data_IF_129399290461
#
_entry.id   IF_129399290461
#
_cell.length_a   1.000
_cell.length_b   1.000
_cell.length_c   1.000
_cell.angle_alpha   90.00
_cell.angle_beta   90.00
_cell.angle_gamma   90.00
#
_symmetry.space_group_name_H-M   'P 1'
#
loop_
_entity.id
_entity.type
_entity.pdbx_description
1 polymer ?
#
# COMPACT_ATOMS: atom_id res chain seq x y z
N UNK A 1 29.00 -16.45 35.41
CA UNK A 1 28.23 -15.37 36.04
C UNK A 1 28.15 -14.03 34.97
N UNK A 2 29.84 -13.84 34.20
CA UNK A 2 29.83 -12.86 33.11
C UNK A 2 29.12 -12.99 31.74
N UNK A 3 28.90 -14.28 31.04
CA UNK A 3 28.01 -14.85 30.10
C UNK A 3 26.87 -15.15 30.43
N UNK A 4 26.19 -14.97 31.58
CA UNK A 4 24.60 -15.10 32.29
C UNK A 4 24.26 -13.71 32.11
N UNK A 5 24.92 -12.75 32.34
CA UNK A 5 24.97 -11.28 32.47
C UNK A 5 24.73 -10.78 30.94
N UNK A 6 25.53 -11.15 30.06
CA UNK A 6 25.69 -10.71 28.67
C UNK A 6 24.44 -11.20 28.10
N UNK A 7 23.81 -12.68 28.23
CA UNK A 7 22.77 -12.78 27.80
C UNK A 7 21.89 -12.14 28.37
N UNK A 8 21.46 -11.69 29.96
CA UNK A 8 20.54 -10.80 30.17
C UNK A 8 20.59 -9.63 29.03
N UNK A 9 21.73 -8.68 29.16
CA UNK A 9 21.33 -7.84 28.17
C UNK A 9 21.19 -7.88 27.11
N UNK A 10 21.80 -8.86 26.32
CA UNK A 10 20.54 -9.23 24.69
C UNK A 10 19.24 -9.37 24.95
N UNK A 11 18.99 -9.69 25.84
CA UNK A 11 17.74 -10.47 25.93
C UNK A 11 16.44 -9.00 26.31
N UNK A 12 17.47 -8.18 26.83
CA UNK A 12 16.43 -7.08 27.44
C UNK A 12 16.85 -6.25 25.61
N UNK A 13 17.72 -6.05 25.09
CA UNK A 13 17.56 -5.15 23.98
C UNK A 13 16.46 -5.63 23.07
N UNK A 14 16.72 -7.02 22.75
CA UNK A 14 15.60 -7.75 21.95
C UNK A 14 14.45 -7.64 22.59
N UNK A 15 13.87 -7.76 24.26
CA UNK A 15 12.71 -6.95 24.47
C UNK A 15 12.71 -5.67 24.35
N UNK A 16 13.51 -4.58 24.53
CA UNK A 16 12.73 -3.02 23.80
C UNK A 16 12.78 -3.18 22.42
N UNK A 17 13.62 -4.06 21.35
CA UNK A 17 12.83 -3.88 19.79
C UNK A 17 11.72 -4.52 20.14
N UNK A 18 11.58 -5.68 20.49
CA UNK A 18 9.90 -5.55 20.49
C UNK A 18 9.18 -5.43 21.11
N UNK A 19 9.23 -4.47 22.08
CA UNK A 19 8.44 -3.69 22.93
C UNK A 19 8.08 -2.33 21.65
N UNK A 20 9.08 -2.06 21.10
CA UNK A 20 9.45 -0.82 20.16
C UNK A 20 8.46 -1.30 19.13
N UNK A 21 8.16 -2.52 18.08
CA UNK A 21 7.42 -2.71 17.21
C UNK A 21 5.92 -3.12 18.14
N UNK A 22 5.66 -3.12 19.06
CA UNK A 22 4.33 -3.63 19.56
C UNK A 22 3.94 -2.26 20.12
N UNK A 23 4.74 -1.43 20.67
CA UNK A 23 3.78 -0.42 21.32
C UNK A 23 3.36 0.78 20.41
N UNK A 24 2.48 1.44 20.85
CA UNK A 24 1.78 2.40 20.22
C UNK A 24 3.02 4.08 20.50
N UNK A 25 3.32 4.62 19.22
CA UNK A 25 3.97 6.05 19.00
C UNK A 25 4.31 6.56 20.17
N UNK A 26 3.43 6.43 21.06
CA UNK A 26 2.94 7.81 22.29
C UNK A 26 3.54 6.75 23.04
N UNK A 27 4.05 5.91 23.53
CA UNK A 27 4.78 5.24 24.50
C UNK A 27 6.16 5.32 23.90
N UNK A 28 6.68 4.66 22.94
CA UNK A 28 7.70 5.25 21.87
C UNK A 28 8.16 6.76 22.27
N UNK A 29 7.65 7.12 22.10
CA UNK A 29 8.09 8.66 22.20
C UNK A 29 8.18 9.25 23.71
N UNK A 30 7.52 8.46 24.67
CA UNK A 30 7.73 9.03 26.21
C UNK A 30 8.87 8.12 26.56
N UNK A 31 9.23 6.90 26.15
CA UNK A 31 10.31 6.11 26.20
C UNK A 31 11.86 7.04 25.87
N UNK A 32 11.96 7.42 25.02
CA UNK A 32 13.11 7.98 23.95
C UNK A 32 13.32 9.77 24.87
N UNK A 33 11.98 10.17 25.44
CA UNK A 33 12.13 11.17 26.13
C UNK A 33 12.64 10.67 27.82
N UNK A 34 12.11 9.87 28.29
CA UNK A 34 12.71 9.33 29.43
C UNK A 34 13.76 8.72 29.76
N UNK A 35 14.36 8.27 28.70
CA UNK A 35 16.09 7.92 28.26
C UNK A 35 17.04 9.03 28.26
N UNK A 36 16.00 10.39 27.18
CA UNK A 36 17.26 11.43 26.86
C UNK A 36 17.06 11.73 28.17
N UNK A 37 15.71 12.44 29.49
CA UNK A 37 15.84 13.20 30.44
C UNK A 37 16.53 11.89 31.83
N UNK A 38 16.81 11.25 31.61
CA UNK A 38 17.87 10.20 32.22
C UNK A 38 19.09 10.35 31.91
N UNK A 39 19.66 10.45 30.48
CA UNK A 39 21.20 11.08 29.89
C UNK A 39 21.17 12.16 30.83
N UNK A 40 20.38 13.17 30.58
CA UNK A 40 20.81 14.76 30.99
C UNK A 40 20.77 15.01 32.14
N UNK A 41 20.07 14.09 32.75
CA UNK A 41 19.79 14.98 34.59
C UNK A 41 20.64 13.89 35.37
N UNK A 42 21.20 12.68 34.75
CA UNK A 42 22.02 11.81 35.94
C UNK A 42 23.44 12.31 35.60
N UNK A 43 24.31 12.38 36.46
CA UNK A 43 25.71 12.31 36.52
C UNK A 43 26.33 11.24 35.23
N UNK A 44 25.69 9.81 35.53
CA UNK A 44 26.38 8.96 34.40
C UNK A 44 26.33 8.75 33.00
N UNK A 45 25.08 10.00 32.74
CA UNK A 45 24.59 10.03 31.29
C UNK A 45 25.63 11.49 30.69
N UNK A 46 26.33 12.03 31.43
CA UNK A 46 27.28 13.02 30.68
C UNK A 46 28.02 12.85 29.75
N UNK A 47 29.06 11.46 29.97
CA UNK A 47 29.75 10.78 29.24
C UNK A 47 29.05 9.94 27.99
N UNK A 48 27.92 8.96 27.94
CA UNK A 48 26.85 8.93 27.14
C UNK A 48 26.76 9.87 25.92
N UNK A 49 26.57 11.15 26.24
CA UNK A 49 26.54 12.57 25.15
C UNK A 49 27.79 12.86 24.53
N UNK A 50 29.16 13.19 25.06
CA UNK A 50 30.34 12.75 24.59
C UNK A 50 30.70 11.79 23.94
N UNK A 51 30.51 10.56 24.18
CA UNK A 51 30.89 9.26 23.55
C UNK A 51 30.16 9.34 21.72
N UNK A 52 28.42 10.38 22.54
CA UNK A 52 27.38 10.25 20.65
C UNK A 52 28.19 11.27 20.30
N UNK A 53 28.40 12.18 20.79
CA UNK A 53 28.85 13.74 20.28
C UNK A 53 30.35 12.88 19.37
N UNK A 54 31.15 12.61 19.80
CA UNK A 54 32.61 12.17 19.29
C UNK A 54 32.25 10.99 18.36
N UNK A 55 31.25 10.40 18.19
CA UNK A 55 30.93 8.96 17.06
C UNK A 55 30.09 10.07 16.28
N UNK A 56 29.01 10.76 15.93
CA UNK A 56 28.53 12.12 15.16
C UNK A 56 29.33 12.57 14.27
N UNK A 57 30.71 12.97 14.83
CA UNK A 57 31.54 13.96 14.27
C UNK A 57 32.13 12.66 13.23
N UNK A 58 33.00 12.04 13.82
CA UNK A 58 33.75 10.56 13.28
C UNK A 58 33.14 9.49 12.31
N UNK A 59 31.39 9.81 12.30
CA UNK A 59 30.83 9.15 11.12
C UNK A 59 30.80 10.19 9.39
N UNK A 60 30.72 11.55 9.94
CA UNK A 60 31.55 12.11 9.09
C UNK A 60 32.60 11.42 8.04
N UNK A 61 33.43 10.94 8.94
CA UNK A 61 34.77 10.36 8.00
C UNK A 61 34.81 9.17 7.76
N UNK A 62 33.56 8.61 8.39
CA UNK A 62 33.20 7.23 7.94
C UNK A 62 32.20 6.51 7.26
N UNK A 63 31.81 7.31 5.62
CA UNK A 63 31.05 7.73 5.33
C UNK A 63 30.36 6.57 4.87
N UNK A 64 31.35 5.88 4.34
CA UNK A 64 31.67 4.59 3.74
C UNK A 64 30.61 3.32 4.80
N UNK A 65 30.92 3.45 5.81
CA UNK A 65 30.31 2.44 7.04
C UNK A 65 28.83 2.81 7.24
N UNK A 66 28.43 4.51 7.55
CA UNK A 66 27.06 4.74 7.28
C UNK A 66 26.63 4.52 6.50
N UNK A 67 27.09 4.94 5.42
CA UNK A 67 25.95 4.26 3.78
C UNK A 67 25.54 3.02 3.92
N UNK A 68 26.13 1.78 4.77
CA UNK A 68 25.80 0.66 4.38
C UNK A 68 24.82 0.41 5.22
N UNK A 69 24.89 0.99 6.59
CA UNK A 69 23.75 0.72 7.75
C UNK A 69 22.35 1.62 6.64
N UNK A 70 22.60 2.78 6.28
CA UNK A 70 21.72 3.63 5.62
C UNK A 70 20.84 3.12 4.25
N UNK A 71 21.52 2.36 3.57
CA UNK A 71 21.20 1.77 2.66
C UNK A 71 20.84 0.38 3.02
N UNK A 72 21.26 -0.44 3.42
CA UNK A 72 20.72 -1.32 4.29
C UNK A 72 19.21 -1.22 5.18
N UNK A 73 19.22 -0.48 5.69
CA UNK A 73 18.27 -0.21 6.40
C UNK A 73 16.82 0.22 6.04
N UNK A 74 17.66 1.51 4.97
CA UNK A 74 17.02 2.07 3.99
C UNK A 74 16.06 1.20 3.29
N UNK A 75 16.58 0.72 2.53
CA UNK A 75 15.95 -0.79 1.35
C UNK A 75 14.73 -1.19 2.59
N UNK A 76 14.84 -1.96 3.45
CA UNK A 76 13.91 -2.34 4.20
C UNK A 76 12.54 -0.92 4.27
N UNK A 77 12.88 -0.13 4.76
CA UNK A 77 12.21 0.75 4.69
C UNK A 77 11.06 1.25 3.57
N UNK A 78 12.40 1.51 3.17
CA UNK A 78 11.46 2.06 1.51
C UNK A 78 10.56 0.93 0.93
N UNK A 79 11.26 -0.40 0.55
CA UNK A 79 10.29 -1.57 0.38
C UNK A 79 9.11 -1.77 1.28
N UNK A 80 9.19 -1.60 2.55
CA UNK A 80 7.65 -1.83 3.23
C UNK A 80 6.89 -0.67 3.08
N UNK A 81 7.24 0.51 3.09
CA UNK A 81 6.26 1.93 2.89
C UNK A 81 5.81 1.96 1.27
N UNK A 82 6.73 1.40 0.62
CA UNK A 82 6.14 1.33 -0.73
C UNK A 82 4.65 0.41 -0.75
N UNK A 83 5.17 -1.05 -0.72
CA UNK A 83 4.34 -1.63 -0.86
C UNK A 83 3.02 -1.69 0.30
N UNK A 84 3.30 -1.28 1.36
CA UNK A 84 1.86 -0.39 2.00
C UNK A 84 0.83 0.29 1.22
N UNK A 85 2.33 0.97 1.02
CA UNK A 85 1.20 2.46 0.23
C UNK A 85 0.79 2.26 -0.94
N UNK A 86 0.60 0.93 -1.82
CA UNK A 86 0.16 0.79 -3.16
C UNK A 86 -1.13 -0.11 -2.18
N UNK A 87 -1.16 -0.89 -1.49
CA UNK A 87 -2.63 -1.35 -0.94
C UNK A 87 -3.51 0.01 -0.09
N UNK A 88 -2.86 0.55 0.34
CA UNK A 88 -3.71 1.82 0.74
C UNK A 88 -4.23 2.62 -0.09
N UNK A 89 -3.54 3.07 -1.40
CA UNK A 89 -4.08 3.93 -2.10
C UNK A 89 -5.02 2.92 -3.04
N UNK A 90 -4.97 1.97 -3.02
CA UNK A 90 -5.82 1.22 -3.41
C UNK A 90 -7.39 1.04 -2.79
N UNK A 91 -7.24 0.67 -1.72
CA UNK A 91 -7.84 0.85 -0.65
C UNK A 91 -8.65 2.50 -0.37
N UNK A 92 -8.66 2.93 -0.47
CA UNK A 92 -8.55 4.55 -0.68
C UNK A 92 -9.75 4.62 -1.81
N UNK A 93 -9.70 4.41 -3.27
CA UNK A 93 -9.76 4.56 -4.35
C UNK A 93 -11.20 3.14 -4.21
N UNK A 94 -11.17 2.27 -3.59
CA UNK A 94 -12.08 1.08 -3.78
C UNK A 94 -13.10 1.76 -2.48
N UNK A 95 -12.71 2.29 -1.50
CA UNK A 95 -13.95 2.68 -0.75
C UNK A 95 -14.60 3.88 -0.76
N UNK A 96 -14.02 4.76 -1.70
CA UNK A 96 -14.55 5.64 -2.45
C UNK A 96 -15.50 5.32 -3.78
N UNK A 97 -15.24 3.88 -4.09
CA UNK A 97 -16.36 3.65 -5.25
C UNK A 97 -17.44 3.05 -5.16
N UNK A 98 -18.34 3.39 -5.57
CA UNK A 98 -19.91 3.13 -5.70
C UNK A 98 -20.52 4.25 -4.29
N UNK A 99 -22.26 4.14 -4.51
CA UNK A 99 -22.48 5.01 -2.75
C UNK A 99 -23.84 3.40 -2.76
N UNK A 100 -24.34 4.41 -1.34
CA UNK A 100 -25.51 3.55 -0.92
C UNK A 100 -26.95 3.63 -1.67
N UNK A 101 -26.59 4.65 -2.47
CA UNK A 101 -27.91 4.55 -3.64
C UNK A 101 -27.92 3.84 -5.13
N UNK A 102 -27.21 3.03 -4.89
CA UNK A 102 -26.91 2.16 -6.22
C UNK A 102 -26.10 0.23 -5.84
N UNK A 103 -26.95 -0.50 -6.38
CA UNK A 103 -26.72 -1.57 -5.74
C UNK A 103 -26.45 -2.53 -7.07
N UNK A 104 -25.37 -3.42 -6.93
CA UNK A 104 -24.40 -4.20 -7.76
C UNK A 104 -25.28 -5.47 -7.65
N UNK A 105 -25.91 -6.26 -8.46
CA UNK A 105 -26.08 -7.84 -8.99
C UNK A 105 -25.32 -8.67 -9.54
N UNK A 106 -25.06 -9.80 -9.05
CA UNK A 106 -24.50 -10.63 -9.32
C UNK A 106 -24.65 -12.11 -9.31
N UNK A 107 -23.98 -13.24 -9.75
CA UNK A 107 -24.36 -14.55 -9.72
C UNK A 107 -24.42 -14.94 -8.42
N UNK A 108 -24.92 -15.51 -7.51
CA UNK A 108 -24.43 -16.09 -6.48
C UNK A 108 -23.41 -17.41 -6.58
N UNK A 109 -22.69 -16.69 -5.50
CA UNK A 109 -21.24 -17.62 -5.58
C UNK A 109 -19.97 -16.61 -6.15
N UNK A 110 -20.35 -15.80 -6.78
CA UNK A 110 -19.74 -14.65 -7.66
C UNK A 110 -18.69 -13.97 -6.32
N UNK A 111 -17.29 -13.77 -6.38
CA UNK A 111 -16.36 -12.93 -5.72
C UNK A 111 -16.33 -11.84 -6.23
N UNK A 112 -16.06 -11.75 -7.61
CA UNK A 112 -15.84 -10.60 -8.40
C UNK A 112 -16.98 -10.75 -9.79
N UNK A 113 -16.98 -9.56 -9.96
CA UNK A 113 -17.47 -9.39 -11.50
C UNK A 113 -16.85 -10.34 -12.83
N UNK A 114 -15.84 -10.82 -12.59
CA UNK A 114 -14.91 -11.54 -13.43
C UNK A 114 -15.78 -13.51 -13.37
N UNK A 115 -16.17 -13.49 -12.36
CA UNK A 115 -16.43 -14.75 -11.25
C UNK A 115 -18.10 -14.77 -12.25
N UNK A 116 -18.57 -13.70 -12.59
CA UNK A 116 -19.75 -13.47 -12.77
C UNK A 116 -20.69 -14.08 -13.93
N UNK A 117 -21.67 -14.64 -14.58
CA UNK A 117 -22.80 -14.55 -16.06
C UNK A 117 -23.58 -14.52 -15.26
N UNK A 118 -24.51 -14.13 -15.98
CA UNK A 118 -25.90 -12.78 -15.82
C UNK A 118 -26.67 -13.18 -17.20
N UNK A 119 -27.67 -14.23 -17.86
CA UNK A 119 -28.01 -14.15 -18.74
C UNK A 119 -28.90 -12.89 -19.19
N UNK A 120 -29.02 -12.46 -20.52
CA UNK A 120 -30.00 -11.84 -20.86
C UNK A 120 -31.56 -11.53 -20.16
N UNK A 121 -32.20 -12.61 -20.07
CA UNK A 121 -33.48 -13.35 -19.40
C UNK A 121 -33.50 -12.56 -18.22
N UNK A 122 -32.12 -12.90 -17.02
CA UNK A 122 -31.91 -12.47 -15.83
C UNK A 122 -32.08 -11.32 -15.66
N UNK A 123 -31.10 -10.57 -16.45
CA UNK A 123 -30.51 -8.93 -16.36
C UNK A 123 -32.59 -8.14 -16.50
N UNK A 124 -33.48 -8.34 -17.73
CA UNK A 124 -34.33 -8.16 -18.01
C UNK A 124 -35.44 -8.14 -16.94
N UNK A 125 -35.34 -9.05 -15.84
CA UNK A 125 -36.34 -9.52 -15.04
C UNK A 125 -35.18 -8.65 -13.46
N UNK A 126 -34.48 -8.33 -13.61
CA UNK A 126 -33.56 -7.28 -12.55
C UNK A 126 -34.17 -6.06 -12.60
N UNK A 127 -34.15 -5.76 -14.52
CA UNK A 127 -34.13 -4.20 -14.66
C UNK A 127 -35.73 -3.97 -14.31
N UNK A 128 -36.83 -4.99 -14.60
CA UNK A 128 -37.90 -4.65 -13.67
C UNK A 128 -38.55 -4.89 -12.40
N UNK A 129 -37.58 -5.47 -11.35
CA UNK A 129 -37.50 -6.04 -10.43
C UNK A 129 -37.80 -4.57 -9.31
N UNK A 130 -38.33 -5.22 -8.11
CA UNK A 130 -39.03 -4.13 -6.94
C UNK A 130 -37.98 -3.70 -6.09
N UNK A 131 -37.37 -2.07 -6.10
CA UNK A 131 -36.57 -1.23 -5.54
C UNK A 131 -35.81 -0.95 -6.51
N UNK A 132 -35.58 -1.15 -7.21
CA UNK A 132 -35.19 -0.46 -8.51
C UNK A 132 -35.52 0.65 -9.34
N UNK A 133 -34.77 2.15 -9.12
CA UNK A 133 -35.66 3.43 -9.45
C UNK A 133 -36.04 3.68 -10.70
N UNK A 134 -36.48 4.20 -11.24
CA UNK A 134 -37.65 4.11 -12.44
C UNK A 134 -37.33 5.39 -13.13
N UNK A 135 -37.36 5.59 -14.00
CA UNK A 135 -37.03 7.11 -14.83
C UNK A 135 -38.96 7.31 -15.28
N UNK A 136 -38.74 8.77 -16.03
CA UNK A 136 -40.04 9.59 -15.92
C UNK A 136 -40.42 8.54 -17.18
N UNK A 137 -40.45 7.40 -17.99
CA UNK A 137 -41.06 7.16 -19.03
C UNK A 137 -41.21 5.08 -18.88
N UNK A 138 -40.96 5.72 -17.03
CA UNK A 138 -41.01 3.85 -16.06
C UNK A 138 -40.31 2.86 -16.50
N UNK A 139 -38.83 3.38 -17.03
CA UNK A 139 -37.75 2.15 -17.36
C UNK A 139 -37.15 2.20 -16.06
N UNK A 140 -36.87 1.23 -16.02
CA UNK A 140 -35.69 0.87 -14.87
C UNK A 140 -34.29 1.08 -14.74
N UNK A 141 -34.27 2.04 -13.69
CA UNK A 141 -32.72 2.57 -14.02
C UNK A 141 -31.18 1.78 -13.55
N UNK A 142 -30.93 1.17 -14.48
CA UNK A 142 -30.12 0.01 -14.51
C UNK A 142 -28.63 -0.28 -15.69
N UNK A 143 -27.58 -0.30 -15.47
CA UNK A 143 -26.48 -0.78 -16.41
C UNK A 143 -26.52 -2.13 -16.53
N UNK A 144 -26.42 -2.81 -17.58
CA UNK A 144 -25.86 -4.37 -17.61
C UNK A 144 -24.58 -4.43 -18.20
N UNK A 145 -23.91 -4.75 -17.51
CA UNK A 145 -21.94 -4.13 -17.11
C UNK A 145 -21.39 -5.64 -18.07
N UNK A 146 -20.17 -5.46 -18.69
CA UNK A 146 -19.51 -6.08 -19.21
C UNK A 146 -17.65 -5.93 -19.03
N UNK A 147 -17.22 -6.06 -18.51
CA UNK A 147 -15.44 -6.36 -17.92
C UNK A 147 -14.87 -7.11 -19.22
N UNK A 148 -14.04 -6.35 -20.11
CA UNK A 148 -12.91 -6.89 -21.17
C UNK A 148 -11.76 -6.31 -21.15
N UNK A 149 -10.80 -6.71 -21.70
CA UNK A 149 -9.19 -5.96 -22.01
C UNK A 149 -9.60 -5.68 -23.37
N UNK A 150 -9.34 -4.65 -23.54
CA UNK A 150 -8.60 -3.55 -24.34
C UNK A 150 -7.05 -3.85 -24.76
N UNK A 151 -6.45 -3.40 -25.98
CA UNK A 151 -4.76 -3.30 -26.20
C UNK A 151 -4.53 -2.30 -26.83
N UNK A 152 -3.63 -1.03 -26.52
CA UNK A 152 -3.71 -0.65 -27.26
C UNK A 152 -2.40 -0.46 -28.31
N UNK A 153 -1.81 0.44 -29.08
CA UNK A 153 -1.28 0.19 -29.77
C UNK A 153 0.41 0.24 -29.42
N UNK A 154 0.56 0.52 -28.39
CA UNK A 154 1.81 0.12 -27.47
C UNK A 154 1.59 -1.32 -27.21
N UNK A 155 1.39 -2.07 -26.90
CA UNK A 155 0.94 -3.32 -26.40
C UNK A 155 0.34 -2.90 -24.81
N UNK A 156 -0.06 -2.41 -24.24
CA UNK A 156 -0.37 -1.99 -23.25
C UNK A 156 -2.16 -2.78 -23.14
N UNK A 157 -2.29 -3.57 -22.39
CA UNK A 157 -3.81 -3.62 -21.73
C UNK A 157 -4.41 -2.40 -20.89
N UNK A 158 -5.71 -2.56 -21.53
CA UNK A 158 -6.39 -1.69 -21.14
C UNK A 158 -8.32 -1.84 -20.41
N UNK A 159 -8.19 -1.99 -19.24
CA UNK A 159 -9.77 -2.21 -19.03
C UNK A 159 -11.22 -1.52 -19.71
N UNK A 160 -11.76 -2.30 -19.78
CA UNK A 160 -13.06 -1.72 -20.67
C UNK A 160 -14.46 -2.53 -20.16
N UNK A 161 -14.64 -1.40 -19.80
CA UNK A 161 -16.45 -1.75 -18.88
C UNK A 161 -17.52 -1.16 -20.02
N UNK A 162 -18.31 -2.42 -20.86
CA UNK A 162 -19.45 -2.31 -21.36
C UNK A 162 -20.60 -1.77 -20.10
N UNK A 163 -21.20 -0.29 -20.61
CA UNK A 163 -22.31 -0.27 -20.15
C UNK A 163 -23.72 0.43 -20.66
N UNK A 164 -24.61 0.12 -20.01
CA UNK A 164 -26.11 0.56 -20.25
C UNK A 164 -25.65 2.20 -21.18
N UNK A 165 -27.42 2.33 -22.25
CA UNK A 165 -27.43 3.76 -22.31
C UNK A 165 -27.73 4.87 -21.04
N UNK A 166 -28.39 3.61 -20.01
CA UNK A 166 -28.75 4.81 -18.58
C UNK A 166 -27.81 4.77 -17.50
N UNK A 167 -26.49 4.41 -18.21
CA UNK A 167 -25.07 4.52 -16.69
C UNK A 167 -24.58 5.12 -16.55
N UNK A 168 -25.36 6.52 -17.13
CA UNK A 168 -24.80 8.01 -16.42
C UNK A 168 -25.93 8.66 -15.28
N UNK A 169 -27.24 7.91 -15.12
CA UNK A 169 -28.30 7.62 -14.08
C UNK A 169 -27.90 6.61 -13.12
N UNK A 170 -27.20 5.66 -13.46
CA UNK A 170 -26.92 4.61 -12.42
C UNK A 170 -25.15 5.81 -11.69
N UNK A 171 -24.42 5.72 -12.49
CA UNK A 171 -23.04 6.59 -11.87
C UNK A 171 -23.21 8.32 -12.23
N UNK A 172 -23.78 8.27 -10.98
CA UNK A 172 -24.54 9.85 -10.56
C UNK A 172 -23.46 11.06 -10.83
N UNK A 173 -22.38 10.55 -10.37
CA UNK A 173 -20.71 11.05 -10.31
C UNK A 173 -20.40 11.39 -11.66
N UNK A 174 -20.52 10.25 -12.43
CA UNK A 174 -19.46 10.71 -13.42
C UNK A 174 -20.41 11.68 -14.83
N UNK A 175 -19.54 12.20 -15.37
CA UNK A 175 -19.56 13.51 -15.76
C UNK A 175 -18.69 13.67 -17.12
N UNK A 176 -18.87 14.14 -18.56
CA UNK A 176 -18.20 13.73 -19.55
C UNK A 176 -17.65 15.12 -19.18
N UNK A 177 -15.67 15.11 -19.55
CA UNK A 177 -15.34 16.69 -19.16
C UNK A 177 -14.90 17.41 -20.51
N UNK A 178 -14.53 16.06 -21.45
CA UNK A 178 -13.91 16.23 -22.75
C UNK A 178 -14.68 15.93 -23.93
N UNK A 179 -15.03 15.98 -25.44
CA UNK A 179 -15.45 15.49 -26.50
C UNK A 179 -16.94 14.73 -26.57
N UNK A 180 -17.75 13.60 -26.87
CA UNK A 180 -18.62 13.76 -26.59
C UNK A 180 -18.78 11.57 -26.05
N UNK A 181 -20.41 11.63 -25.44
CA UNK A 181 -20.46 9.97 -25.22
C UNK A 181 -20.49 9.39 -26.41
N UNK A 182 -20.42 8.05 -26.33
CA UNK A 182 -20.40 6.67 -27.49
C UNK A 182 -21.63 6.57 -27.56
N UNK A 183 -21.68 6.65 -29.19
CA UNK A 183 -23.26 5.96 -29.95
C UNK A 183 -23.34 4.44 -29.87
N UNK A 184 -24.45 4.22 -29.36
CA UNK A 184 -24.97 2.41 -29.17
C UNK A 184 -24.73 1.78 -30.66
N UNK A 185 -24.10 0.51 -30.50
CA UNK A 185 -24.01 0.20 -32.00
C UNK A 185 -22.80 0.34 -32.66
N UNK A 186 -22.27 1.13 -32.40
CA UNK A 186 -20.81 1.47 -32.93
C UNK A 186 -19.51 1.26 -31.83
N UNK A 187 -18.16 1.02 -32.50
CA UNK A 187 -17.01 1.04 -31.98
C UNK A 187 -16.24 2.24 -31.38
N UNK A 188 -16.83 2.82 -30.54
CA UNK A 188 -16.87 4.09 -30.05
C UNK A 188 -16.70 3.28 -28.16
N UNK A 189 -15.85 4.39 -27.46
CA UNK A 189 -15.33 4.34 -26.14
C UNK A 189 -14.90 5.64 -25.50
N UNK A 190 -15.25 5.74 -24.59
CA UNK A 190 -15.34 6.95 -23.45
C UNK A 190 -14.34 6.87 -22.75
N UNK A 191 -12.70 7.68 -22.44
CA UNK A 191 -11.88 7.22 -21.60
C UNK A 191 -12.03 7.97 -20.45
N UNK A 192 -11.92 7.31 -19.44
CA UNK A 192 -11.49 7.73 -17.89
C UNK A 192 -10.69 8.84 -17.56
N UNK A 193 -10.65 9.69 -16.98
CA UNK A 193 -9.91 10.92 -17.04
C UNK A 193 -8.24 10.63 -16.38
N UNK A 194 -8.13 9.32 -15.74
CA UNK A 194 -6.71 8.91 -15.46
C UNK A 194 -6.28 8.41 -16.04
N UNK A 195 -7.16 7.74 -17.62
CA UNK A 195 -6.45 7.08 -18.78
C UNK A 195 -5.30 8.27 -19.50
N UNK A 196 -5.78 9.60 -19.77
CA UNK A 196 -5.40 10.49 -20.79
C UNK A 196 -3.64 10.42 -20.57
N UNK A 197 -3.18 10.12 -19.52
CA UNK A 197 -1.60 10.03 -19.50
C UNK A 197 -0.74 8.93 -19.72
N UNK A 198 -1.44 7.82 -20.68
CA UNK A 198 -1.39 7.06 -21.19
C UNK A 198 -1.22 6.91 -22.90
N UNK A 199 -2.45 7.97 -23.26
CA UNK A 199 -2.18 8.31 -24.66
C UNK A 199 -1.55 9.96 -24.99
N UNK A 200 -0.68 10.02 -24.41
CA UNK A 200 0.54 11.04 -24.52
C UNK A 200 -0.21 12.41 -23.80
N UNK A 201 -1.19 12.27 -23.00
CA UNK A 201 -2.39 13.44 -23.21
C UNK A 201 -3.43 13.54 -23.73
N UNK A 202 -4.13 13.25 -24.54
CA UNK A 202 -4.99 13.49 -25.20
C UNK A 202 -5.42 11.92 -26.01
N UNK A 203 -6.35 11.61 -25.18
CA UNK A 203 -6.87 9.86 -25.18
C UNK A 203 -7.73 10.20 -26.42
N UNK A 204 -8.41 11.38 -26.78
CA UNK A 204 -9.57 11.73 -27.92
C UNK A 204 -8.86 10.83 -29.19
N UNK A 205 -9.33 10.17 -29.94
CA UNK A 205 -9.33 10.17 -31.43
C UNK A 205 -8.31 8.97 -31.50
N UNK A 206 -7.29 8.29 -30.49
CA UNK A 206 -7.01 7.40 -30.07
C UNK A 206 -7.76 6.09 -30.45
N UNK A 207 -7.15 5.07 -30.80
CA UNK A 207 -7.51 3.62 -31.30
C UNK A 207 -7.03 2.65 -30.06
N UNK A 208 -8.01 1.77 -29.69
CA UNK A 208 -7.91 0.69 -29.23
C UNK A 208 -7.86 -0.83 -29.71
N UNK A 209 -7.50 -1.51 -29.72
CA UNK A 209 -7.61 -3.11 -30.46
C UNK A 209 -8.41 -3.82 -29.18
N UNK A 210 -9.38 -4.49 -29.89
CA UNK A 210 -11.03 -5.12 -28.99
C UNK A 210 -11.10 -6.56 -29.91
N UNK A 211 -10.57 -7.21 -29.58
CA UNK A 211 -10.98 -8.77 -30.35
C UNK A 211 -10.55 -8.50 -31.64
N UNK A 212 -9.48 -8.14 -32.30
CA UNK A 212 -8.75 -7.92 -33.11
C UNK A 212 -9.65 -6.12 -33.95
N UNK A 213 -10.55 -5.84 -33.29
CA UNK A 213 -10.86 -4.81 -34.02
C UNK A 213 -10.92 -3.33 -33.44
N UNK A 214 -10.64 -2.17 -34.74
CA UNK A 214 -10.33 -0.92 -33.96
C UNK A 214 -11.47 -0.37 -32.98
N UNK A 215 -10.93 0.32 -31.99
CA UNK A 215 -12.03 0.82 -31.23
C UNK A 215 -11.92 2.43 -30.88
N UNK A 216 -12.34 3.70 -31.20
CA UNK A 216 -12.20 4.62 -31.37
C UNK A 216 -12.42 5.42 -30.19
N UNK A 217 -11.64 5.73 -29.50
CA UNK A 217 -12.14 6.97 -27.97
C UNK A 217 -12.38 8.59 -28.44
N UNK A 218 -13.76 9.30 -28.06
CA UNK A 218 -14.69 9.46 -28.78
C UNK A 218 -15.23 11.12 -27.63
N UNK A 219 -14.24 10.99 -26.61
CA UNK A 219 -14.48 11.84 -25.23
C UNK A 219 -14.36 11.37 -24.06
N UNK A 220 -14.14 11.90 -22.89
CA UNK A 220 -13.40 12.01 -21.61
C UNK A 220 -14.31 12.10 -20.77
N UNK A 221 -14.59 11.67 -19.96
CA UNK A 221 -15.02 11.14 -18.40
C UNK A 221 -14.27 11.39 -16.69
N UNK A 222 -15.13 11.67 -16.05
CA UNK A 222 -14.79 11.67 -14.71
C UNK A 222 -15.66 11.35 -13.89
N UNK A 223 -15.60 10.70 -13.07
CA UNK A 223 -16.46 10.05 -12.13
C UNK A 223 -16.00 10.19 -10.53
N UNK A 224 -14.61 10.33 -10.42
CA UNK A 224 -13.66 10.62 -8.91
C UNK A 224 -13.42 9.47 -8.43
N UNK A 225 -13.17 8.24 -8.85
CA UNK A 225 -13.46 7.03 -7.92
C UNK A 225 -12.62 5.65 -9.05
N UNK A 226 -12.89 4.47 -9.10
CA UNK A 226 -12.07 3.63 -10.09
C UNK A 226 -12.27 3.69 -11.34
N UNK A 227 -13.87 3.77 -11.76
CA UNK A 227 -13.70 4.17 -13.14
C UNK A 227 -13.19 5.54 -13.78
N UNK A 228 -12.62 6.26 -13.46
CA UNK A 228 -11.59 7.12 -13.78
C UNK A 228 -10.03 6.40 -14.53
N UNK A 229 -10.40 5.24 -14.57
CA UNK A 229 -9.48 4.42 -14.54
C UNK A 229 -9.56 3.41 -16.22
N UNK A 230 -10.91 3.47 -16.77
CA UNK A 230 -11.34 2.60 -17.23
C UNK A 230 -11.67 2.67 -18.52
N UNK A 231 -11.86 2.53 -19.75
CA UNK A 231 -12.48 2.90 -20.86
C UNK A 231 -14.11 2.09 -20.78
N UNK A 232 -15.39 3.34 -21.25
CA UNK A 232 -16.36 2.87 -21.22
C UNK A 232 -17.20 2.85 -22.60
N UNK A 233 -17.71 1.82 -22.90
CA UNK A 233 -18.21 1.51 -24.17
C UNK A 233 -20.06 0.69 -24.38
N UNK A 234 -20.38 0.57 -25.31
CA UNK A 234 -21.66 -0.02 -25.22
C UNK A 234 -21.53 -1.30 -24.85
N UNK A 235 -22.44 -2.01 -24.09
CA UNK A 235 -22.37 -3.32 -22.99
C UNK A 235 -22.84 -3.96 -24.52
N UNK A 236 -23.97 -3.88 -25.08
CA UNK A 236 -23.75 -4.20 -26.57
C UNK A 236 -23.71 -5.29 -27.44
N UNK A 237 -22.70 -4.05 -27.95
CA UNK A 237 -21.75 -3.72 -29.01
C UNK A 237 -20.62 -4.51 -28.76
N UNK A 238 -20.33 -4.53 -27.57
CA UNK A 238 -19.11 -5.07 -26.75
C UNK A 238 -19.10 -6.64 -26.30
N UNK A 239 -20.44 -6.85 -26.12
CA UNK A 239 -20.81 -7.97 -25.66
C UNK A 239 -20.80 -9.20 -27.37
N UNK A 240 -21.32 -8.12 -28.02
CA UNK A 240 -21.67 -8.56 -29.86
C UNK A 240 -20.17 -8.71 -30.30
N UNK A 241 -18.85 -8.03 -29.89
CA UNK A 241 -17.69 -8.35 -30.28
C UNK A 241 -17.11 -9.73 -30.06
N UNK A 242 -17.06 -10.25 -28.96
CA UNK A 242 -17.42 -11.11 -28.25
C UNK A 242 -18.47 -12.79 -28.38
N UNK A 243 -18.90 -12.47 -29.61
CA UNK A 243 -19.91 -13.41 -29.91
C UNK A 243 -20.83 -13.96 -28.17
N UNK A 244 -20.53 -13.05 -27.14
CA UNK A 244 -21.55 -13.11 -25.77
C UNK A 244 -22.77 -12.70 -25.71
N UNK A 245 -23.76 -13.71 -25.11
CA UNK A 245 -25.11 -13.67 -24.62
C UNK A 245 -25.33 -12.86 -23.30
N UNK A 246 -24.41 -12.84 -22.38
CA UNK A 246 -24.31 -12.75 -20.92
C UNK A 246 -23.51 -11.61 -20.66
N UNK A 247 -24.19 -10.89 -19.38
CA UNK A 247 -23.41 -9.71 -18.54
C UNK A 247 -22.91 -9.97 -17.20
N UNK A 248 -21.65 -9.41 -17.18
CA UNK A 248 -21.28 -9.87 -15.39
C UNK A 248 -21.80 -9.53 -14.34
N UNK A 249 -22.33 -8.56 -14.17
CA UNK A 249 -22.87 -7.89 -13.45
C UNK A 249 -24.26 -6.95 -14.04
N UNK A 250 -24.94 -6.54 -13.09
CA UNK A 250 -26.12 -5.50 -13.21
C UNK A 250 -25.78 -4.74 -11.80
N UNK A 251 -25.83 -3.20 -12.47
CA UNK A 251 -25.84 -2.02 -11.28
C UNK A 251 -26.78 -1.41 -11.60
N UNK A 252 -27.67 -1.05 -10.37
CA UNK A 252 -28.94 -0.72 -10.45
C UNK A 252 -29.25 0.92 -9.45
N UNK A 253 -29.96 1.51 -9.67
CA UNK A 253 -30.33 2.63 -8.86
C UNK A 253 -31.30 2.41 -8.00
N UNK A 254 -31.61 2.43 -6.73
CA UNK A 254 -32.35 2.01 -5.68
C UNK A 254 -32.94 2.97 -5.80
N UNK A 255 -34.80 3.14 -5.11
CA UNK A 255 -36.02 3.40 -5.25
C UNK A 255 -35.57 3.86 -3.46
N UNK A 256 -35.36 5.00 -2.81
CA UNK A 256 -35.13 5.68 -1.72
C UNK A 256 -34.41 4.57 -1.01
N UNK A 257 -34.23 5.05 0.25
CA UNK A 257 -33.38 4.34 1.56
C UNK A 257 -34.11 2.84 1.93
N UNK A 258 -35.02 1.93 1.29
CA UNK A 258 -35.65 1.24 1.85
C UNK A 258 -34.74 0.12 0.27
N UNK A 259 -34.67 0.65 -1.16
CA UNK A 259 -34.50 0.52 -2.25
C UNK A 259 -33.45 -0.86 -2.10
N UNK A 260 -32.75 -1.17 -1.27
CA UNK A 260 -31.76 -1.94 -1.12
C UNK A 260 -32.36 -3.26 -0.57
N UNK A 261 -32.90 -3.33 0.21
CA UNK A 261 -33.55 -4.26 1.29
C UNK A 261 -35.21 -4.98 0.36
N UNK A 262 -35.44 -4.17 -0.50
CA UNK A 262 -36.87 -4.27 -0.86
C UNK A 262 -36.07 -5.35 -2.72
N UNK A 263 -34.63 -5.14 -3.08
CA UNK A 263 -34.74 -5.54 -3.80
C UNK A 263 -33.80 -7.37 -3.65
N UNK A 264 -33.30 -7.30 -2.34
CA UNK A 264 -32.73 -7.96 -1.62
C UNK A 264 -33.49 -8.94 -1.29
N UNK A 265 -35.04 -8.86 -0.71
CA UNK A 265 -35.79 -9.74 -0.80
C UNK A 265 -36.51 -9.93 -2.19
N UNK A 266 -36.41 -9.12 -3.06
CA UNK A 266 -37.20 -9.78 -4.14
C UNK A 266 -36.13 -10.79 -5.00
N UNK A 267 -34.62 -10.76 -5.06
CA UNK A 267 -33.99 -11.84 -5.29
C UNK A 267 -34.14 -13.02 -4.58
N UNK A 268 -34.37 -12.61 -3.56
CA UNK A 268 -34.48 -14.35 -2.11
C UNK A 268 -35.60 -14.87 -2.88
N UNK A 269 -36.92 -13.83 -2.73
CA UNK A 269 -38.40 -14.73 -3.59
C UNK A 269 -38.00 -15.06 -4.82
N UNK A 270 -36.84 -14.58 -5.66
CA UNK A 270 -36.87 -15.24 -7.05
C UNK A 270 -35.40 -16.26 -6.54
N UNK A 271 -35.61 -17.12 -5.77
CA UNK A 271 -34.18 -17.95 -5.58
C UNK A 271 -33.65 -18.96 -6.89
N UNK A 272 -34.40 -19.37 -8.00
CA UNK A 272 -33.90 -19.30 -9.11
C UNK A 272 -33.06 -19.02 -9.68
N UNK A 273 -33.26 -17.61 -9.47
CA UNK A 273 -31.97 -16.64 -10.47
C UNK A 273 -30.69 -16.76 -9.82
N UNK A 274 -30.88 -17.91 -8.55
CA UNK A 274 -29.37 -17.52 -8.28
C UNK A 274 -28.63 -15.85 -8.26
N UNK A 275 -29.06 -15.11 -7.70
CA UNK A 275 -28.70 -13.56 -7.31
C UNK A 275 -28.51 -13.24 -5.73
N UNK A 276 -26.83 -12.43 -6.02
CA UNK A 276 -26.39 -12.09 -4.78
C UNK A 276 -26.47 -10.76 -5.14
N UNK A 277 -26.64 -9.82 -4.25
CA UNK A 277 -27.75 -8.56 -4.18
C UNK A 277 -26.64 -7.51 -2.89
N UNK A 278 -25.92 -6.73 -3.61
CA UNK A 278 -25.03 -5.75 -2.49
C UNK A 278 -25.42 -4.67 -2.89
N UNK A 279 -25.11 -3.32 -2.05
CA UNK A 279 -24.58 -1.99 -2.51
C UNK A 279 -23.57 -1.95 -3.06
N UNK A 280 -23.38 -0.95 -4.29
CA UNK A 280 -21.61 -0.84 -4.68
C UNK A 280 -20.89 -0.52 -3.74
N UNK A 281 -20.93 0.31 -3.08
CA UNK A 281 -20.27 1.12 -1.93
C UNK A 281 -19.73 -0.47 -1.50
N UNK A 282 -20.26 -1.04 -0.25
CA UNK A 282 -19.86 -2.12 0.18
C UNK A 282 -18.87 -3.43 -0.59
N UNK A 283 -19.84 -3.62 -2.12
CA UNK A 283 -18.83 -4.81 -2.93
C UNK A 283 -17.52 -4.03 -2.66
N UNK A 284 -17.72 -2.51 -3.40
CA UNK A 284 -16.07 -2.55 -3.74
C UNK A 284 -15.23 -2.45 -2.58
N UNK A 285 -15.51 -1.87 -1.60
CA UNK A 285 -14.62 -2.15 0.21
C UNK A 285 -14.83 -3.93 0.71
N UNK A 286 -15.34 -4.54 -0.04
CA UNK A 286 -14.67 -6.12 0.20
C UNK A 286 -13.88 -6.25 -0.83
N UNK A 287 -14.05 -6.09 -1.87
CA UNK A 287 -12.91 -6.08 -3.13
C UNK A 287 -11.71 -5.83 -2.39
N UNK A 288 -11.44 -4.27 -1.84
CA UNK A 288 -9.92 -4.26 -1.46
C UNK A 288 -9.40 -4.84 -0.03
N UNK A 289 -10.53 -5.36 0.77
CA UNK A 289 -9.99 -5.97 2.02
C UNK A 289 -8.77 -7.31 1.74
N UNK A 290 -9.26 -7.98 0.98
CA UNK A 290 -8.29 -9.34 0.54
C UNK A 290 -7.32 -9.17 -0.15
N UNK A 291 -7.03 -7.99 -1.06
CA UNK A 291 -6.07 -7.77 -1.59
C UNK A 291 -5.71 -6.48 -0.64
N UNK A 292 -5.43 -5.82 0.05
CA UNK A 292 -4.84 -5.14 1.07
C UNK A 292 -3.87 -6.08 2.16
N UNK A 293 -5.23 -7.00 2.58
CA UNK A 293 -4.73 -7.93 3.49
C UNK A 293 -3.38 -8.84 2.85
N UNK A 294 -3.88 -9.20 1.52
CA UNK A 294 -2.50 -10.12 0.88
C UNK A 294 -1.30 -9.02 1.31
N UNK A 295 -1.50 -8.20 0.50
CA UNK A 295 -0.29 -6.94 0.45
C UNK A 295 0.20 -6.61 1.89
N UNK A 296 -0.43 -6.86 2.98
CA UNK A 296 0.04 -6.69 4.60
C UNK A 296 1.12 -8.09 4.84
N UNK A 297 0.91 -9.06 4.30
CA UNK A 297 1.28 -9.86 4.88
C UNK A 297 2.46 -10.21 4.54
N UNK A 298 2.68 -10.22 2.70
CA UNK A 298 3.57 -9.81 1.73
C UNK A 298 5.07 -8.62 2.16
N UNK A 299 3.96 -7.78 2.73
CA UNK A 299 5.01 -6.61 3.11
C UNK A 299 5.97 -6.94 4.86
N UNK A 300 5.26 -7.62 5.45
CA UNK A 300 5.87 -8.15 6.65
C UNK A 300 6.28 -9.64 6.30
N UNK A 301 6.44 -10.01 5.42
CA UNK A 301 7.32 -11.43 4.82
C UNK A 301 8.49 -10.62 4.25
N UNK A 302 8.38 -9.49 3.32
CA UNK A 302 9.73 -8.96 2.99
C UNK A 302 10.30 -8.48 3.75
N UNK A 303 9.68 -7.42 4.75
CA UNK A 303 10.16 -6.86 5.78
C UNK A 303 11.43 -7.33 6.45
N UNK A 304 10.61 -8.75 6.85
CA UNK A 304 11.48 -9.80 7.87
C UNK A 304 12.69 -9.96 6.97
N UNK A 305 12.45 -10.74 5.95
CA UNK A 305 13.55 -11.21 4.83
C UNK A 305 14.56 -10.15 4.88
N UNK A 306 14.36 -9.05 4.30
CA UNK A 306 15.57 -7.75 3.90
C UNK A 306 15.88 -7.24 5.60
N UNK A 307 14.80 -7.62 6.46
CA UNK A 307 15.36 -7.20 8.00
C UNK A 307 16.67 -7.93 8.44
N UNK A 308 16.67 -9.34 8.25
CA UNK A 308 17.32 -10.35 8.32
C UNK A 308 18.52 -9.41 8.09
N UNK A 309 18.75 -9.49 6.69
CA UNK A 309 19.47 -8.91 6.06
C UNK A 309 20.20 -7.52 6.34
N UNK A 310 19.77 -6.31 6.82
CA UNK A 310 19.80 -5.37 7.01
C UNK A 310 20.19 -5.42 8.72
N UNK A 311 20.10 -6.34 9.44
CA UNK A 311 20.27 -6.50 10.74
C UNK A 311 21.89 -7.14 10.71
N UNK A 312 22.35 -7.89 9.59
CA UNK A 312 23.40 -8.31 9.37
C UNK A 312 24.74 -7.42 9.28
N UNK A 313 24.17 -6.51 8.18
CA UNK A 313 24.85 -5.47 7.79
C UNK A 313 25.26 -4.18 9.06
N UNK A 314 24.47 -4.36 10.00
CA UNK A 314 24.37 -3.61 11.04
C UNK A 314 24.91 -3.97 11.85
N UNK A 315 25.14 -5.02 12.51
CA UNK A 315 25.81 -6.39 13.34
C UNK A 315 27.86 -5.77 12.48
N UNK A 316 27.56 -6.22 11.72
CA UNK A 316 28.87 -6.44 11.10
C UNK A 316 29.74 -4.95 10.79
N UNK A 317 28.74 -3.80 10.98
CA UNK A 317 29.62 -2.58 10.50
C UNK A 317 30.05 -2.62 11.60
N UNK A 318 28.73 -2.29 13.00
CA UNK A 318 29.15 -1.89 14.22
C UNK A 318 30.02 -2.81 14.67
N UNK A 319 30.28 -4.24 14.68
CA UNK A 319 31.33 -4.59 15.14
C UNK A 319 33.08 -3.74 14.47
N UNK A 320 32.93 -3.72 13.00
CA UNK A 320 33.92 -2.82 12.57
C UNK A 320 34.71 -1.64 13.24
N UNK A 321 33.23 -1.00 13.91
CA UNK A 321 33.35 0.18 14.39
C UNK A 321 33.85 -0.06 15.94
N UNK A 322 33.31 -1.24 16.35
CA UNK A 322 34.04 -0.95 17.91
C UNK A 322 35.16 -1.91 18.46
N UNK A 323 35.88 -2.41 17.09
CA UNK A 323 37.32 -2.70 16.76
C UNK A 323 37.95 -1.28 16.85
N UNK A 324 38.55 -0.79 15.77
CA UNK A 324 38.71 0.36 15.39
C UNK A 324 38.94 1.76 16.68
N UNK A 325 37.61 1.38 17.83
CA UNK A 325 37.78 1.89 18.74
C UNK A 325 37.62 1.41 19.79
N UNK A 326 38.46 -0.24 19.41
CA UNK A 326 38.76 -0.72 21.25
C UNK A 326 39.64 0.01 22.15
N UNK A 327 40.58 0.94 21.57
CA UNK A 327 41.64 1.29 22.78
C UNK A 327 40.89 2.86 23.74
N UNK A 328 40.23 3.38 22.68
CA UNK A 328 39.26 4.55 23.09
C UNK A 328 38.40 4.37 24.27
N UNK A 329 38.01 2.69 24.30
CA UNK A 329 36.22 2.78 24.82
C UNK A 329 37.48 1.92 26.01
N UNK A 330 38.55 1.03 25.99
CA UNK A 330 38.73 0.57 27.30
C UNK A 330 39.45 1.65 28.23
N UNK A 331 40.19 2.64 27.13
CA UNK A 331 40.67 3.87 28.29
C UNK A 331 39.63 4.68 29.25
N UNK A 332 38.22 4.98 28.64
CA UNK A 332 37.44 5.38 29.19
C UNK A 332 36.51 4.26 30.30
N UNK A 333 36.56 3.10 30.31
CA UNK A 333 36.52 2.11 30.90
C UNK A 333 37.66 1.53 32.38
N UNK A 334 38.93 2.14 31.92
CA UNK A 334 39.61 2.30 33.11
C UNK A 334 39.50 4.11 33.77
N UNK A 335 39.32 5.09 33.43
CA UNK A 335 38.72 5.85 34.08
C UNK A 335 37.91 5.81 35.11
N UNK A 336 36.60 4.77 34.88
CA UNK A 336 35.75 4.40 35.43
C UNK A 336 34.47 4.69 34.60
N UNK A 337 34.09 4.86 33.60
CA UNK A 337 33.05 5.15 32.87
C UNK A 337 32.05 3.85 32.69
N UNK A 338 30.92 4.31 32.98
CA UNK A 338 30.16 2.82 33.23
C UNK A 338 30.27 1.78 31.73
N UNK A 339 30.05 0.26 32.21
CA UNK A 339 30.19 -0.22 30.89
C UNK A 339 28.51 -0.17 29.83
N UNK A 340 27.91 0.02 30.85
CA UNK A 340 26.20 0.25 30.21
C UNK A 340 25.79 1.00 29.69
N UNK A 341 26.98 2.56 30.06
CA UNK A 341 26.77 3.74 29.30
C UNK A 341 27.46 3.68 27.74
N UNK A 342 28.39 3.09 27.64
CA UNK A 342 29.11 2.54 25.94
C UNK A 342 28.07 1.82 25.54
N UNK A 343 27.59 0.67 25.95
CA UNK A 343 26.48 0.10 24.88
C UNK A 343 25.01 1.15 24.65
N UNK A 344 24.60 1.71 25.94
CA UNK A 344 23.68 2.58 25.08
C UNK A 344 23.90 3.79 24.41
N UNK A 345 25.16 4.28 24.12
CA UNK A 345 26.01 4.97 23.10
C UNK A 345 25.99 4.57 21.89
N UNK A 346 26.55 3.07 21.60
CA UNK A 346 26.70 2.66 20.61
C UNK A 346 24.64 1.81 20.13
N UNK A 347 23.81 2.01 20.75
CA UNK A 347 22.81 1.53 20.59
C UNK A 347 22.06 2.71 19.86
N UNK A 348 22.37 3.96 20.52
CA UNK A 348 21.80 5.76 20.00
C UNK A 348 22.17 5.63 18.59
N UNK A 349 23.82 5.58 19.05
CA UNK A 349 23.99 5.64 17.30
C UNK A 349 23.80 4.74 16.01
N UNK A 350 23.57 3.65 16.13
CA UNK A 350 22.86 2.80 15.04
C UNK A 350 21.10 3.11 15.20
N UNK A 351 21.12 3.00 16.19
CA UNK A 351 19.33 3.83 15.88
C UNK A 351 19.10 5.05 15.31
N UNK A 352 20.22 6.16 15.49
CA UNK A 352 19.97 7.36 14.73
C UNK A 352 20.53 7.45 13.28
N UNK A 353 21.14 6.36 12.87
CA UNK A 353 21.56 5.94 11.36
C UNK A 353 20.78 5.21 10.76
N UNK A 354 20.57 4.61 11.62
CA UNK A 354 19.17 3.29 10.97
C UNK A 354 17.70 4.34 10.43
N UNK A 355 17.80 5.15 11.36
CA UNK A 355 16.19 6.07 11.30
C UNK A 355 16.63 6.90 9.98
N UNK A 356 18.16 7.53 9.89
CA UNK A 356 18.28 8.51 9.24
C UNK A 356 18.57 8.05 7.52
N UNK A 357 18.81 6.55 7.34
CA UNK A 357 18.61 5.84 6.45
C UNK A 357 16.92 5.47 6.19
N UNK A 358 16.31 5.52 6.96
CA UNK A 358 14.91 4.94 6.35
C UNK A 358 14.03 6.06 6.29
N UNK A 359 14.30 7.69 6.65
CA UNK A 359 14.09 9.00 6.71
C UNK A 359 14.47 9.33 4.77
N UNK A 360 15.78 9.23 4.83
CA UNK A 360 16.28 9.50 3.39
C UNK A 360 15.90 8.63 2.21
N UNK A 361 15.19 7.50 2.61
CA UNK A 361 14.62 6.24 1.42
C UNK A 361 12.99 6.55 0.97
N UNK A 362 12.44 6.59 2.40
CA UNK A 362 10.76 7.13 2.05
C UNK A 362 11.25 8.69 2.16
N UNK A 363 11.77 9.46 2.02
CA UNK A 363 11.97 10.87 1.00
C UNK A 363 12.24 10.40 -0.52
N UNK A 364 13.30 9.50 -0.47
CA UNK A 364 13.33 9.33 -2.27
C UNK A 364 12.06 9.06 -2.70
N UNK A 365 11.13 7.51 -2.28
CA UNK A 365 10.48 7.01 -2.74
C UNK A 365 9.15 7.93 -3.11
N UNK A 366 8.84 9.04 -1.68
CA UNK A 366 7.81 9.92 -1.95
C UNK A 366 8.49 10.59 -3.12
N UNK A 367 9.65 11.61 -3.35
CA UNK A 367 10.05 12.08 -4.34
C UNK A 367 9.70 11.37 -5.80
N UNK A 368 10.29 10.26 -5.55
CA UNK A 368 10.51 9.31 -6.72
C UNK A 368 9.35 8.97 -7.35
N UNK A 369 7.95 8.42 -6.53
CA UNK A 369 6.40 8.06 -7.34
C UNK A 369 5.59 9.17 -6.68
N UNK A 370 5.79 10.07 -5.90
CA UNK A 370 4.34 11.19 -5.96
C UNK A 370 4.19 11.28 -7.50
N UNK A 371 2.81 11.76 -7.74
CA UNK A 371 1.93 12.25 -8.72
C UNK A 371 1.71 11.46 -9.63
N UNK A 372 2.96 10.13 -9.88
CA UNK A 372 2.60 9.00 -10.51
C UNK A 372 1.42 7.79 -10.60
N UNK A 373 1.10 7.69 -11.67
CA UNK A 373 -0.04 6.67 -11.58
C UNK A 373 0.77 5.71 -11.96
N UNK A 374 0.14 4.38 -11.49
CA UNK A 374 0.35 3.70 -10.97
C UNK A 374 -0.71 2.51 -11.93
N UNK A 375 -0.73 1.41 -12.74
CA UNK A 375 -1.39 0.51 -13.26
C UNK A 375 -1.19 -1.03 -12.78
N UNK A 376 -2.10 -1.30 -11.98
CA UNK A 376 -1.75 -2.85 -11.66
C UNK A 376 -1.66 -3.88 -12.69
N UNK A 377 -1.45 -4.71 -13.43
CA UNK A 377 -1.53 -5.58 -14.36
C UNK A 377 -1.72 -6.53 -13.79
N UNK A 378 -3.00 -7.14 -12.95
CA UNK A 378 -3.40 -8.26 -12.57
C UNK A 378 -4.44 -9.32 -13.45
N UNK A 379 -4.03 -10.49 -13.07
CA UNK A 379 -5.32 -11.63 -13.53
C UNK A 379 -6.32 -11.42 -12.76
N UNK A 380 -7.56 -10.62 -13.59
CA UNK A 380 -8.82 -10.58 -12.89
C UNK A 380 -9.49 -9.40 -13.84
N UNK A 381 -9.32 -9.11 -15.07
CA UNK A 381 -9.65 -7.98 -15.90
C UNK A 381 -9.46 -6.63 -15.54
N UNK A 382 -9.59 -6.50 -13.70
CA UNK A 382 -9.30 -4.92 -13.26
C UNK A 382 -8.00 -4.10 -13.27
N UNK A 383 -7.78 -3.70 -14.63
CA UNK A 383 -6.52 -3.13 -14.25
C UNK A 383 -6.82 -1.60 -13.25
N UNK A 384 -6.34 -1.44 -12.32
CA UNK A 384 -6.77 -0.02 -11.25
C UNK A 384 -5.56 0.89 -11.34
N UNK A 385 -5.81 1.73 -12.07
CA UNK A 385 -5.15 2.96 -11.97
C UNK A 385 -5.31 3.12 -10.91
N UNK A 386 -4.05 3.44 -9.71
CA UNK A 386 -3.69 4.52 -8.54
C UNK A 386 -2.81 5.12 -8.62
N UNK A 387 -3.39 6.69 -7.97
CA UNK A 387 -1.93 7.31 -7.78
C UNK A 387 -1.40 6.84 -6.00
N UNK A 388 -0.12 7.21 -6.71
CA UNK A 388 0.73 6.80 -4.92
C UNK A 388 0.05 7.62 -4.18
N UNK A 389 -0.21 6.92 -2.92
CA UNK A 389 -0.29 8.17 -1.51
C UNK A 389 0.93 7.32 -0.93
N UNK A 390 1.08 8.12 -0.29
CA UNK A 390 2.26 7.81 1.02
C UNK A 390 1.30 7.22 2.35
N UNK A 391 1.25 5.90 2.38
CA UNK A 391 0.74 5.59 4.00
C UNK A 391 1.34 6.58 4.97
N UNK A 392 0.74 7.07 6.27
CA UNK A 392 1.49 7.88 7.18
C UNK A 392 1.88 6.80 8.07
N UNK A 393 0.43 5.61 8.21
CA UNK A 393 0.72 4.82 9.20
C UNK A 393 2.28 3.66 8.64
N UNK A 394 2.10 3.18 7.47
CA UNK A 394 3.66 2.51 6.89
C UNK A 394 4.53 3.11 7.06
N UNK A 395 4.97 4.20 7.07
CA UNK A 395 6.27 5.24 7.61
C UNK A 395 5.99 5.25 8.62
N UNK A 396 5.20 5.41 9.48
CA UNK A 396 5.60 5.47 11.30
C UNK A 396 6.14 3.85 11.71
N UNK A 397 5.34 2.78 11.00
CA UNK A 397 5.54 1.44 11.05
C UNK A 397 6.93 0.93 10.88
N UNK A 398 7.89 1.39 9.55
CA UNK A 398 8.73 1.61 9.09
C UNK A 398 9.72 2.31 9.96
N UNK A 399 9.52 3.15 10.57
CA UNK A 399 10.52 4.16 11.99
C UNK A 399 10.96 3.20 13.31
N UNK A 400 9.89 2.51 13.11
CA UNK A 400 9.57 1.29 14.39
C UNK A 400 10.08 0.03 13.86
N UNK A 401 10.65 -0.46 12.77
CA UNK A 401 11.45 -1.46 12.01
C UNK A 401 12.86 -0.58 11.92
N UNK A 402 13.05 0.51 11.62
CA UNK A 402 14.57 0.90 11.50
C UNK A 402 15.27 1.05 12.99
N UNK A 403 14.27 1.52 13.85
CA UNK A 403 14.67 1.78 15.53
C UNK A 403 15.09 0.46 16.09
N UNK A 404 14.13 -0.53 15.98
CA UNK A 404 14.75 -1.96 16.12
C UNK A 404 15.54 -2.63 15.59
N UNK A 405 15.77 -2.68 14.49
CA UNK A 405 17.19 -2.88 13.37
C UNK A 405 18.43 -2.24 14.07
N UNK A 406 18.24 -0.96 14.19
CA UNK A 406 19.45 0.05 14.60
C UNK A 406 20.28 -0.54 16.08
N UNK A 407 18.80 -0.72 16.83
CA UNK A 407 19.15 -1.03 18.29
C UNK A 407 19.25 -2.18 18.68
N UNK A 408 19.04 -3.57 18.08
CA UNK A 408 19.68 -4.67 18.49
C UNK A 408 20.65 -4.77 17.26
N UNK A 409 21.04 -4.35 16.34
CA UNK A 409 22.24 -4.41 15.46
C UNK A 409 23.54 -3.73 16.02
N UNK A 410 23.16 -2.90 16.83
CA UNK A 410 24.36 -2.49 17.61
C UNK A 410 24.34 -2.64 19.02
N UNK A 411 23.47 -3.15 19.91
CA UNK A 411 23.20 -3.77 21.14
C UNK A 411 24.23 -5.08 21.40
N UNK A 412 24.40 -6.07 20.16
CA UNK A 412 25.20 -7.17 20.23
C UNK A 412 26.97 -6.49 20.49
N UNK A 413 27.09 -5.98 19.10
CA UNK A 413 28.63 -5.70 19.41
C UNK A 413 28.87 -4.88 20.82
N UNK A 414 28.45 -4.08 21.43
CA UNK A 414 27.95 -3.44 22.50
C UNK A 414 28.63 -4.07 23.45
N UNK A 415 27.37 -5.03 23.65
CA UNK A 415 27.63 -6.26 24.56
C UNK A 415 28.82 -6.97 24.53
N UNK A 416 29.40 -7.74 23.35
CA UNK A 416 30.46 -8.56 23.58
C UNK A 416 31.49 -7.97 23.44
N UNK A 417 31.70 -6.45 23.08
CA UNK A 417 32.75 -5.49 23.34
C UNK A 417 32.57 -5.51 24.99
N UNK A 418 32.08 -5.45 25.82
CA UNK A 418 31.81 -5.19 27.27
C UNK A 418 32.75 -6.08 27.63
N UNK A 419 32.30 -7.72 27.05
CA UNK A 419 33.27 -8.63 27.88
C UNK A 419 34.55 -8.97 27.87
N UNK A 420 35.55 -8.29 27.11
CA UNK A 420 36.72 -8.40 26.35
C UNK A 420 37.31 -8.11 27.66
N UNK A 421 38.85 -8.61 27.68
CA UNK A 421 39.42 -7.78 28.78
C UNK A 421 40.19 -6.52 28.83
N UNK A 422 40.16 -5.76 30.13
CA UNK A 422 41.10 -4.49 29.69
C UNK A 422 42.14 -4.74 29.18
N UNK A 423 42.87 -5.59 29.52
CA UNK A 423 44.56 -5.69 29.22
C UNK A 423 44.61 -5.81 27.54
N UNK A 424 43.47 -6.97 27.24
CA UNK A 424 43.47 -7.14 25.83
C UNK A 424 43.76 -5.92 25.21
N UNK A 425 42.33 -5.08 25.71
CA UNK A 425 41.92 -3.54 24.60
C UNK A 425 42.62 -2.35 24.97
N UNK A 426 43.57 -2.59 25.53
CA UNK A 426 44.78 -1.59 25.61
C UNK A 426 45.89 -2.30 25.14
N UNK A 427 46.28 -3.37 24.85
CA UNK A 427 47.18 -4.12 23.84
C UNK A 427 47.02 -4.19 21.81
N UNK A 428 45.81 -3.72 22.40
CA UNK A 428 45.51 -3.43 20.83
C UNK A 428 46.03 -2.56 20.28
N UNK A 429 46.85 -2.42 19.37
CA UNK A 429 47.86 -1.61 18.57
C UNK A 429 47.42 -1.25 16.76
#
# INVERSE_FOLDING_TARGET
MRTLISLLQISVALLAALAILLLDIRWIAAGVVAVALVIWLTRPGRPILLLLRSALTLLLQRQAAALVIMVGVGAVCATYVGMRSVGTGLDGIMQSTGDDATAIILKQGARTEADSSLSRDVVSRIVSADGVARTASGEGVASQELAITAEDLKGRHLHVRGVSALANLVYASSHLIEGRMFRSGVHELVAGANLSGQFDGDPIGATVTINGEPWRIVGVLRSGDAHDAELWGDSVTLASAFGRNDYQDVVVRLNGAQGLSTLTAWARANSRLNLEVDSTRHFYASQSKVFTQVIRIFSVCIAILLGLGAFFAVLNTMFTVAEERMCEMSTLRAIGFSSIGVVVAFCIEGALLALAGGVMTVGFVWLALSGHVFSTAGAGFTQIAFVFHLDPSAVLASARIALALGIVGSAVPGIVFLNRELVSGLRYT
#
